data_IF_791668418336
#
_entry.id   IF_791668418336
#
_cell.length_a   1.000
_cell.length_b   1.000
_cell.length_c   1.000
_cell.angle_alpha   90.00
_cell.angle_beta   90.00
_cell.angle_gamma   90.00
#
_symmetry.space_group_name_H-M   'P 1'
#
loop_
_entity.id
_entity.type
_entity.pdbx_description
1 polymer ?
#
# COMPACT_ATOMS: atom_id res chain seq x y z
N UNK A 1 -53.83 4.45 29.20
CA UNK A 1 -53.06 5.73 29.03
C UNK A 1 -52.18 6.05 28.15
N UNK A 2 -52.20 7.94 27.89
CA UNK A 2 -51.55 8.29 26.79
C UNK A 2 -49.98 8.40 27.46
N UNK A 3 -49.18 8.38 26.26
CA UNK A 3 -47.64 7.81 26.61
C UNK A 3 -46.71 8.79 26.73
N UNK A 4 -45.71 8.65 27.88
CA UNK A 4 -45.08 9.12 28.71
C UNK A 4 -43.92 10.04 27.60
N UNK A 5 -44.85 12.14 27.26
CA UNK A 5 -43.71 12.85 26.99
C UNK A 5 -42.73 12.29 26.76
N UNK A 6 -41.89 12.38 25.67
CA UNK A 6 -40.25 12.47 25.75
C UNK A 6 -39.54 13.83 26.24
N UNK A 7 -38.98 13.64 27.32
CA UNK A 7 -38.37 14.82 28.21
C UNK A 7 -37.54 15.77 27.83
N UNK A 8 -37.27 15.32 26.58
CA UNK A 8 -36.11 15.37 25.70
C UNK A 8 -36.62 16.24 24.22
N UNK A 9 -36.83 17.46 23.88
CA UNK A 9 -37.27 18.16 22.78
C UNK A 9 -36.33 18.61 21.70
N UNK A 10 -36.61 17.92 20.46
CA UNK A 10 -35.63 17.96 19.83
C UNK A 10 -34.87 19.21 19.10
N UNK A 11 -34.92 20.56 19.84
CA UNK A 11 -34.59 21.39 19.86
C UNK A 11 -33.36 21.98 20.58
N UNK A 12 -33.31 21.01 21.62
CA UNK A 12 -32.36 21.11 22.59
C UNK A 12 -31.09 20.83 22.22
N UNK A 13 -31.31 19.61 21.61
CA UNK A 13 -29.90 19.11 21.01
C UNK A 13 -29.41 19.21 19.36
N UNK A 14 -28.41 20.18 20.14
CA UNK A 14 -27.61 20.72 18.82
C UNK A 14 -26.62 19.49 17.94
N UNK A 15 -26.83 18.90 17.05
CA UNK A 15 -26.06 17.84 16.04
C UNK A 15 -25.16 18.62 15.52
N UNK A 16 -23.72 19.24 15.38
CA UNK A 16 -22.72 19.36 14.50
C UNK A 16 -23.11 18.84 13.25
N UNK A 17 -23.20 19.51 12.21
CA UNK A 17 -23.98 18.79 10.98
C UNK A 17 -22.72 18.20 10.27
N UNK A 18 -21.44 18.06 9.96
CA UNK A 18 -20.13 17.44 9.95
C UNK A 18 -20.48 16.02 10.85
N UNK A 19 -20.97 15.65 11.74
CA UNK A 19 -21.09 14.61 12.86
C UNK A 19 -22.19 13.01 12.04
N UNK A 20 -23.02 13.38 11.24
CA UNK A 20 -22.89 12.29 10.23
C UNK A 20 -22.28 11.61 9.37
N UNK A 21 -21.61 12.54 8.50
CA UNK A 21 -20.92 11.85 7.71
C UNK A 21 -19.73 11.41 8.19
N UNK A 22 -19.19 11.70 9.28
CA UNK A 22 -18.01 11.30 9.93
C UNK A 22 -18.19 10.35 10.26
N UNK A 23 -19.45 9.50 11.10
CA UNK A 23 -20.23 8.26 11.34
C UNK A 23 -20.18 7.68 10.29
N UNK A 24 -20.73 8.05 9.47
CA UNK A 24 -20.63 6.98 7.82
C UNK A 24 -19.53 6.98 7.55
N UNK A 25 -18.27 7.58 6.98
CA UNK A 25 -17.23 7.46 6.46
C UNK A 25 -16.67 6.41 7.92
N UNK A 26 -16.41 6.62 9.09
CA UNK A 26 -15.76 5.45 10.01
C UNK A 26 -16.87 4.06 9.81
N UNK A 27 -18.10 3.94 9.94
CA UNK A 27 -18.96 2.95 9.43
C UNK A 27 -18.28 1.96 8.25
N UNK A 28 -18.47 3.04 7.15
CA UNK A 28 -17.54 2.59 6.07
C UNK A 28 -16.68 1.94 5.58
N UNK A 29 -14.74 2.04 7.10
CA UNK A 29 -14.22 2.44 6.81
C UNK A 29 -13.89 0.86 7.64
N UNK A 30 -14.86 0.87 8.66
CA UNK A 30 -14.75 -0.47 9.25
C UNK A 30 -15.16 -1.53 8.96
N UNK A 31 -16.66 -1.47 8.34
CA UNK A 31 -16.69 -2.23 6.84
C UNK A 31 -15.85 -2.79 6.24
N UNK A 32 -14.95 -1.83 5.30
CA UNK A 32 -13.91 -2.76 4.43
C UNK A 32 -12.68 -3.15 5.55
N UNK A 33 -12.29 -2.46 6.41
CA UNK A 33 -10.91 -3.16 7.26
C UNK A 33 -11.28 -4.59 8.15
N UNK A 34 -12.43 -4.78 8.34
CA UNK A 34 -12.69 -5.57 9.18
C UNK A 34 -11.86 -6.16 10.17
N UNK A 35 -11.66 -5.10 11.24
CA UNK A 35 -10.62 -5.31 12.34
C UNK A 35 -11.01 -6.16 13.48
N UNK A 36 -10.23 -7.00 14.07
CA UNK A 36 -10.80 -7.92 15.18
C UNK A 36 -11.28 -7.18 16.33
N UNK A 37 -10.57 -5.93 16.67
CA UNK A 37 -11.16 -5.39 17.37
C UNK A 37 -11.52 -3.74 17.22
N UNK A 38 -12.31 -3.43 16.88
CA UNK A 38 -12.98 -2.41 16.75
C UNK A 38 -12.79 -0.90 17.09
N UNK A 39 -12.46 -1.38 18.98
CA UNK A 39 -12.48 -0.14 20.14
C UNK A 39 -10.94 0.31 19.73
N UNK A 40 -10.12 -0.35 19.69
CA UNK A 40 -8.47 -0.35 19.37
C UNK A 40 -8.23 0.57 18.04
N UNK A 41 -8.99 -0.15 17.13
CA UNK A 41 -8.97 0.33 16.03
C UNK A 41 -9.72 1.66 15.90
N UNK A 42 -11.13 1.66 16.41
CA UNK A 42 -11.11 2.94 16.36
C UNK A 42 -10.35 4.34 16.91
N UNK A 43 -9.72 4.16 17.87
CA UNK A 43 -8.69 4.61 18.36
C UNK A 43 -7.69 5.73 17.85
N UNK A 44 -7.27 4.43 16.61
CA UNK A 44 -6.26 4.46 15.77
C UNK A 44 -6.70 5.27 14.66
N UNK A 45 -8.02 4.86 14.29
CA UNK A 45 -8.49 5.30 12.91
C UNK A 45 -8.64 7.36 13.39
N UNK A 46 -9.70 7.61 14.87
CA UNK A 46 -10.04 8.94 14.98
C UNK A 46 -8.47 9.50 15.46
N UNK A 47 -7.47 8.97 15.67
CA UNK A 47 -6.21 9.56 16.20
C UNK A 47 -5.24 10.47 14.82
N UNK A 48 -5.57 9.15 13.82
CA UNK A 48 -5.01 9.53 12.29
C UNK A 48 -5.43 10.29 11.54
N UNK A 49 -7.03 10.18 12.11
CA UNK A 49 -7.84 11.38 11.58
C UNK A 49 -7.32 12.82 11.68
N UNK A 50 -7.46 12.94 13.16
CA UNK A 50 -7.01 14.25 13.54
C UNK A 50 -5.72 14.71 13.94
N UNK A 51 -4.76 14.24 12.94
CA UNK A 51 -3.69 14.16 12.53
C UNK A 51 -3.63 14.63 11.29
N UNK A 52 -4.56 14.43 10.41
CA UNK A 52 -4.16 14.17 8.72
C UNK A 52 -3.01 13.24 8.18
N UNK A 53 -3.40 12.35 9.49
CA UNK A 53 -2.14 11.17 8.64
C UNK A 53 -2.72 10.01 7.49
N UNK A 54 -2.69 9.32 7.20
CA UNK A 54 -3.22 8.16 6.15
C UNK A 54 -3.35 6.70 7.40
N UNK A 55 -4.82 6.93 7.20
CA UNK A 55 -5.81 6.28 7.76
C UNK A 55 -5.62 4.64 7.86
N UNK A 56 -5.84 4.07 8.59
CA UNK A 56 -5.52 2.39 9.42
C UNK A 56 -6.61 1.56 8.13
N UNK A 57 -7.23 2.12 6.53
CA UNK A 57 -8.22 1.46 6.43
C UNK A 57 -8.32 0.72 4.69
N UNK A 58 -8.59 -0.46 4.56
CA UNK A 58 -8.46 -1.02 3.41
C UNK A 58 -9.27 -0.46 2.40
N UNK A 59 -8.57 -0.52 1.41
CA UNK A 59 -8.86 -0.03 0.11
C UNK A 59 -10.39 -0.70 -0.43
N UNK A 60 -10.59 -2.24 -0.27
CA UNK A 60 -11.71 -2.95 -0.15
C UNK A 60 -11.78 -4.07 0.92
N UNK A 61 -13.00 -4.48 0.64
CA UNK A 61 -13.38 -6.04 1.52
C UNK A 61 -12.80 -7.05 0.99
N UNK A 62 -11.98 -7.74 2.04
CA UNK A 62 -11.05 -8.78 1.25
C UNK A 62 -12.13 -10.02 1.33
N UNK A 63 -12.88 -10.96 0.82
CA UNK A 63 -13.49 -12.20 0.81
C UNK A 63 -12.54 -13.26 1.97
N UNK A 64 -12.79 -13.57 3.07
CA UNK A 64 -11.89 -14.87 3.09
C UNK A 64 -11.79 -16.08 2.59
N UNK A 65 -10.93 -16.65 1.90
CA UNK A 65 -10.88 -17.67 1.16
C UNK A 65 -10.90 -18.77 1.80
N UNK A 66 -12.03 -19.73 1.66
CA UNK A 66 -12.57 -20.42 2.31
C UNK A 66 -10.91 -21.87 3.14
N UNK A 67 -10.40 -21.96 2.23
CA UNK A 67 -9.23 -22.72 2.83
C UNK A 67 -8.27 -21.78 4.38
N UNK A 68 -8.22 -20.62 4.68
CA UNK A 68 -7.97 -20.19 5.45
C UNK A 68 -8.56 -20.20 6.89
N UNK A 69 -8.60 -21.53 7.63
CA UNK A 69 -9.09 -21.62 8.94
C UNK A 69 -8.06 -21.13 9.72
N UNK A 70 -7.16 -20.10 9.78
CA UNK A 70 -6.14 -19.30 10.61
C UNK A 70 -6.84 -18.15 11.07
N UNK A 71 -7.20 -17.99 12.45
CA UNK A 71 -7.84 -16.71 12.96
C UNK A 71 -6.78 -15.82 12.63
N UNK A 72 -7.84 -14.72 12.29
CA UNK A 72 -6.96 -13.29 12.49
C UNK A 72 -6.19 -12.96 12.00
N UNK A 73 -5.56 -13.56 10.89
CA UNK A 73 -3.89 -13.56 10.17
C UNK A 73 -3.98 -11.81 9.41
N UNK A 74 -2.35 -11.84 9.53
CA UNK A 74 -2.20 -10.73 8.39
C UNK A 74 -2.77 -11.26 7.15
N UNK A 75 -3.51 -9.64 6.16
CA UNK A 75 -4.16 -9.73 4.59
C UNK A 75 -3.39 -9.06 3.86
N UNK A 76 -3.31 -9.30 2.56
CA UNK A 76 -2.38 -8.71 1.95
C UNK A 76 -3.39 -6.86 1.85
N UNK A 77 -4.21 -7.01 1.93
CA UNK A 77 -4.89 -5.79 2.26
C UNK A 77 -4.24 -4.47 3.14
N UNK A 78 -4.18 -5.33 4.64
CA UNK A 78 -3.79 -4.51 5.40
C UNK A 78 -2.06 -4.27 5.27
N UNK A 79 -1.46 -4.85 4.59
CA UNK A 79 0.15 -4.87 4.05
C UNK A 79 0.22 -3.74 3.05
N UNK A 80 -0.51 -3.66 2.49
CA UNK A 80 -1.09 -2.59 1.33
C UNK A 80 -1.08 -1.01 2.27
N UNK A 81 -2.35 -1.46 3.19
CA UNK A 81 -2.43 -0.17 4.02
C UNK A 81 -0.56 -0.15 4.79
N UNK A 82 -0.31 -0.74 5.36
CA UNK A 82 1.51 -0.20 6.19
C UNK A 82 2.21 0.26 4.95
N UNK A 83 1.63 -0.10 3.84
CA UNK A 83 3.00 0.03 2.42
C UNK A 83 2.27 1.76 2.50
N UNK A 84 1.40 2.36 2.52
CA UNK A 84 0.76 3.41 2.08
C UNK A 84 0.81 4.25 3.52
N UNK A 85 1.14 3.77 4.50
CA UNK A 85 1.21 4.19 5.83
C UNK A 85 2.87 4.55 5.79
N UNK A 86 3.52 3.89 5.67
CA UNK A 86 4.86 3.83 5.91
C UNK A 86 5.61 4.93 4.87
N UNK A 87 5.57 4.31 3.46
CA UNK A 87 6.23 4.84 2.80
C UNK A 87 7.90 5.06 2.54
N UNK A 88 8.34 5.05 3.58
CA UNK A 88 9.80 5.60 3.77
C UNK A 88 10.05 4.13 3.57
N UNK A 89 11.61 4.43 3.10
CA UNK A 89 12.36 3.33 2.91
C UNK A 89 12.88 2.57 4.29
N UNK A 90 13.39 3.31 5.45
CA UNK A 90 13.91 2.96 6.55
C UNK A 90 12.81 3.26 7.74
N UNK A 91 12.34 2.52 8.49
CA UNK A 91 11.38 2.30 9.44
C UNK A 91 12.17 2.14 10.74
N UNK A 92 11.72 2.86 12.05
CA UNK A 92 11.85 2.74 13.45
C UNK A 92 11.20 1.37 13.71
N UNK A 93 11.65 0.01 14.31
CA UNK A 93 10.99 -0.76 14.68
C UNK A 93 10.04 -0.80 15.84
N UNK A 94 9.96 0.33 16.78
CA UNK A 94 8.69 1.06 17.30
C UNK A 94 7.86 1.06 16.60
N UNK A 95 8.00 2.17 15.60
CA UNK A 95 7.02 2.93 14.83
C UNK A 95 6.02 1.82 14.15
N UNK A 96 7.11 0.69 13.54
CA UNK A 96 6.24 -0.63 12.93
C UNK A 96 5.43 -0.99 14.01
N UNK A 97 5.76 -1.66 15.06
CA UNK A 97 5.22 -2.04 15.91
C UNK A 97 3.58 -1.18 16.40
N UNK A 98 3.87 0.02 16.71
CA UNK A 98 2.65 0.55 16.61
C UNK A 98 1.63 0.69 15.74
N UNK A 99 1.99 1.02 13.94
CA UNK A 99 1.31 0.75 13.09
C UNK A 99 0.88 -0.69 13.12
N UNK A 100 1.49 -1.58 13.16
CA UNK A 100 0.66 -2.61 13.26
C UNK A 100 -0.21 -2.95 14.70
N UNK A 101 -0.37 -2.47 15.41
CA UNK A 101 -1.25 -2.21 16.64
C UNK A 101 -2.28 -2.02 15.91
N UNK A 102 -2.26 -1.17 15.39
CA UNK A 102 -3.39 0.18 14.93
C UNK A 102 -4.27 -0.63 13.97
N UNK A 103 -3.64 -1.74 13.27
CA UNK A 103 -4.55 -2.62 12.40
C UNK A 103 -4.86 -3.76 13.14
N UNK A 104 -4.56 -3.85 14.73
CA UNK A 104 -4.78 -5.24 15.33
C UNK A 104 -4.67 -6.42 14.63
N UNK A 105 -3.56 -6.57 14.37
CA UNK A 105 -2.45 -7.75 13.65
C UNK A 105 -2.08 -8.76 15.33
N UNK A 106 -1.70 -9.71 15.08
CA UNK A 106 -1.01 -10.45 16.17
C UNK A 106 0.36 -10.06 16.20
N UNK A 107 1.11 -9.73 17.61
CA UNK A 107 2.08 -9.35 17.29
C UNK A 107 3.04 -10.58 17.20
N UNK A 108 2.96 -11.68 17.40
CA UNK A 108 3.45 -12.98 17.17
C UNK A 108 4.04 -13.05 15.91
N UNK A 109 2.96 -12.39 14.46
CA UNK A 109 3.28 -12.64 12.98
C UNK A 109 4.46 -11.53 12.84
N UNK A 110 4.21 -10.47 13.85
CA UNK A 110 5.68 -9.45 13.82
C UNK A 110 6.82 -9.46 14.21
N UNK A 111 6.73 -10.42 14.92
CA UNK A 111 7.65 -10.96 15.85
C UNK A 111 8.68 -11.98 15.06
N UNK A 112 7.98 -12.61 13.97
CA UNK A 112 8.55 -13.82 13.86
C UNK A 112 8.92 -13.12 11.94
N UNK A 113 8.87 -12.12 11.48
CA UNK A 113 8.88 -11.27 10.47
C UNK A 113 10.44 -10.50 10.89
N UNK A 114 10.26 -9.93 12.07
CA UNK A 114 10.98 -9.18 12.80
C UNK A 114 12.81 -10.48 13.13
N UNK A 115 12.57 -11.12 13.41
CA UNK A 115 13.57 -12.54 13.55
C UNK A 115 13.58 -12.83 12.19
N UNK A 116 13.09 -13.28 11.47
CA UNK A 116 13.82 -13.71 10.18
C UNK A 116 14.01 -13.08 9.10
N UNK A 117 14.16 -11.76 9.22
CA UNK A 117 15.03 -10.84 8.56
C UNK A 117 16.24 -10.04 9.34
N UNK A 118 16.21 -10.81 10.41
CA UNK A 118 17.07 -10.40 11.36
C UNK A 118 18.08 -8.96 11.90
N UNK A 119 16.77 -7.92 12.06
CA UNK A 119 16.63 -6.64 11.96
C UNK A 119 17.03 -6.05 13.26
N UNK A 120 17.75 -5.06 13.08
CA UNK A 120 18.17 -4.44 14.46
C UNK A 120 17.07 -3.76 14.41
N UNK A 121 17.76 -2.02 15.36
CA UNK A 121 16.65 -1.00 15.67
C UNK A 121 16.11 -0.56 14.69
N UNK A 122 16.33 -0.10 13.56
CA UNK A 122 15.52 0.35 12.23
C UNK A 122 15.62 -0.80 11.14
N UNK A 123 14.40 -0.88 10.82
CA UNK A 123 14.21 -2.17 9.05
C UNK A 123 13.96 -1.20 8.06
N UNK A 124 14.62 -1.66 6.86
CA UNK A 124 14.35 -1.77 5.57
C UNK A 124 12.67 -1.97 5.26
N UNK A 125 11.72 -1.27 5.06
CA UNK A 125 10.39 -1.33 4.44
C UNK A 125 10.08 -2.54 3.75
N UNK A 126 11.48 -2.29 2.99
CA UNK A 126 10.80 -3.08 1.61
C UNK A 126 11.20 -4.97 1.84
N UNK A 127 12.44 -4.97 2.64
CA UNK A 127 12.51 -6.46 2.99
C UNK A 127 11.37 -6.88 4.14
N UNK A 128 10.83 -6.08 5.25
CA UNK A 128 9.68 -6.04 5.81
C UNK A 128 8.21 -6.75 4.89
N UNK A 129 8.22 -6.06 4.13
CA UNK A 129 7.12 -6.46 3.25
C UNK A 129 7.60 -7.84 2.02
N UNK A 130 8.33 -7.59 1.91
CA UNK A 130 8.49 -9.19 1.35
C UNK A 130 8.47 -10.06 2.19
N UNK A 131 9.19 -10.06 3.35
CA UNK A 131 8.38 -10.95 4.51
C UNK A 131 7.11 -11.44 4.61
N UNK A 132 6.38 -10.33 4.73
CA UNK A 132 4.95 -9.97 5.17
C UNK A 132 4.13 -10.97 4.11
N UNK A 133 5.02 -10.70 2.92
CA UNK A 133 4.56 -11.40 1.80
C UNK A 133 4.71 -13.01 1.29
N UNK A 134 5.82 -13.02 2.08
CA UNK A 134 6.36 -14.80 2.14
C UNK A 134 5.18 -15.24 3.37
N UNK A 135 4.73 -14.58 4.30
CA UNK A 135 3.93 -15.31 5.27
C UNK A 135 2.44 -15.47 4.91
N UNK A 136 1.97 -14.78 3.91
CA UNK A 136 0.40 -14.37 3.15
C UNK A 136 0.96 -16.01 2.30
N UNK A 137 1.94 -16.16 1.47
CA UNK A 137 2.13 -17.27 0.46
C UNK A 137 2.84 -18.10 0.70
N UNK A 138 2.65 -19.43 0.73
CA UNK A 138 3.88 -20.03 1.49
C UNK A 138 4.38 -20.58 0.06
N UNK A 139 4.46 -20.29 -1.04
CA UNK A 139 5.28 -21.04 -2.20
C UNK A 139 5.79 -19.44 -2.51
N UNK A 140 7.38 -19.02 -3.13
CA UNK A 140 8.01 -17.49 -3.41
C UNK A 140 7.19 -17.04 -4.66
N UNK A 141 6.44 -18.06 -5.24
CA UNK A 141 5.69 -16.92 -6.50
C UNK A 141 4.36 -16.44 -6.32
N UNK A 142 4.00 -17.11 -5.07
CA UNK A 142 2.32 -16.23 -4.64
C UNK A 142 3.10 -14.93 -3.57
N UNK A 143 4.35 -15.25 -3.14
CA UNK A 143 4.68 -14.07 -2.18
C UNK A 143 5.02 -12.94 -3.06
N UNK A 144 5.87 -12.86 -4.21
CA UNK A 144 6.06 -12.51 -5.38
C UNK A 144 4.60 -11.79 -5.82
N UNK A 145 3.94 -12.40 -6.04
CA UNK A 145 2.20 -11.75 -6.98
C UNK A 145 1.79 -10.81 -5.59
N UNK A 146 1.68 -11.01 -4.49
CA UNK A 146 1.15 -10.24 -3.69
C UNK A 146 2.16 -8.96 -3.67
N UNK A 147 3.79 -9.15 -3.33
CA UNK A 147 4.39 -7.89 -3.49
C UNK A 147 3.96 -7.05 -4.57
N UNK A 148 3.72 -7.79 -5.83
CA UNK A 148 3.57 -7.06 -7.05
C UNK A 148 1.86 -6.14 -7.07
N UNK A 149 1.16 -6.90 -6.43
CA UNK A 149 -0.51 -6.23 -6.15
C UNK A 149 -0.16 -5.26 -5.46
N UNK A 150 1.04 -5.38 -3.78
CA UNK A 150 0.38 -4.09 -3.42
C UNK A 150 1.38 -2.73 -3.64
N UNK A 151 2.98 -2.66 -4.48
CA UNK A 151 3.66 -1.78 -4.73
C UNK A 151 3.07 -1.61 -6.61
N UNK A 152 1.93 -1.74 -6.99
CA UNK A 152 1.80 -1.64 -8.15
C UNK A 152 1.19 -0.35 -8.18
N UNK A 153 1.49 0.71 -9.59
CA UNK A 153 0.40 1.72 -9.89
C UNK A 153 -0.40 1.48 -10.83
N UNK A 154 -0.61 0.40 -11.20
CA UNK A 154 -1.69 -0.51 -12.17
C UNK A 154 -3.03 -0.25 -11.41
N UNK A 155 -4.19 0.37 -12.01
CA UNK A 155 -5.56 0.20 -11.25
C UNK A 155 -5.83 -1.19 -10.95
N UNK A 156 -6.55 -1.34 -9.63
CA UNK A 156 -6.49 -2.66 -9.07
C UNK A 156 -7.44 -3.61 -10.29
N UNK A 157 -6.72 -4.88 -10.18
CA UNK A 157 -7.23 -5.74 -11.47
C UNK A 157 -6.64 -6.04 -12.63
N UNK A 158 -5.57 -5.04 -12.77
CA UNK A 158 -4.48 -4.68 -13.76
C UNK A 158 -3.50 -5.66 -13.37
N UNK A 159 -2.42 -5.70 -14.58
CA UNK A 159 -1.56 -6.24 -14.66
C UNK A 159 -0.70 -5.98 -13.60
N UNK A 160 -0.44 -5.43 -12.55
CA UNK A 160 -0.17 -5.36 -11.64
C UNK A 160 1.54 -5.02 -11.46
N UNK A 161 2.15 -4.19 -12.72
CA UNK A 161 3.19 -3.86 -13.13
C UNK A 161 4.21 -3.14 -11.98
N UNK A 162 5.08 -3.87 -11.74
CA UNK A 162 6.40 -3.19 -10.70
C UNK A 162 7.70 -2.86 -11.49
N UNK A 163 8.54 -1.72 -11.33
CA UNK A 163 9.59 -1.81 -11.81
C UNK A 163 10.52 -3.02 -11.98
N UNK A 164 11.18 -3.47 -12.66
CA UNK A 164 12.03 -4.72 -12.78
C UNK A 164 13.19 -4.77 -11.52
N UNK A 165 13.99 -3.40 -11.45
CA UNK A 165 14.79 -3.76 -10.21
C UNK A 165 14.08 -3.61 -8.59
N UNK A 166 12.90 -3.46 -8.90
CA UNK A 166 11.93 -3.80 -6.92
C UNK A 166 11.52 -5.04 -7.14
N UNK A 167 11.29 -6.10 -8.62
CA UNK A 167 11.03 -7.08 -8.37
C UNK A 167 12.21 -7.85 -8.11
N UNK A 168 13.38 -7.34 -9.04
CA UNK A 168 14.46 -8.13 -8.88
C UNK A 168 14.84 -8.33 -7.25
N UNK A 169 14.92 -7.01 -6.54
CA UNK A 169 15.69 -6.78 -5.19
C UNK A 169 14.53 -7.73 -4.34
N UNK A 170 13.37 -7.69 -4.27
CA UNK A 170 12.31 -8.71 -3.54
C UNK A 170 12.42 -10.10 -3.90
N UNK A 171 12.97 -10.79 -5.07
CA UNK A 171 13.14 -12.26 -5.60
C UNK A 171 14.24 -12.43 -4.79
N UNK A 172 15.42 -11.73 -5.03
CA UNK A 172 16.92 -11.97 -4.22
C UNK A 172 17.09 -12.11 -3.26
N UNK A 173 16.26 -11.41 -2.33
CA UNK A 173 16.11 -11.51 -0.81
C UNK A 173 15.31 -12.17 -0.61
N UNK A 174 14.17 -12.58 -0.89
CA UNK A 174 13.64 -13.84 -0.43
C UNK A 174 14.33 -15.32 -1.01
N UNK A 175 14.93 -15.59 -1.80
CA UNK A 175 15.74 -16.23 -2.70
C UNK A 175 17.12 -16.86 -1.50
N UNK A 176 17.52 -15.35 -0.93
CA UNK A 176 18.61 -15.62 0.19
C UNK A 176 18.09 -16.33 1.77
N UNK A 177 17.14 -15.76 1.68
CA UNK A 177 16.33 -16.13 3.14
C UNK A 177 16.03 -17.84 3.33
N UNK A 178 15.61 -18.21 2.11
CA UNK A 178 15.17 -19.87 2.14
C UNK A 178 15.91 -20.67 1.67
N UNK A 179 17.41 -20.06 1.34
CA UNK A 179 18.81 -20.86 0.63
C UNK A 179 18.41 -21.65 -0.09
N UNK A 180 17.09 -21.81 -0.88
CA UNK A 180 17.21 -22.23 -2.39
C UNK A 180 17.43 -21.25 -3.34
N UNK A 181 18.86 -21.31 -3.80
CA UNK A 181 19.11 -20.17 -4.95
C UNK A 181 20.12 -21.76 -6.11
N UNK A 182 19.19 -22.02 -6.65
CA UNK A 182 19.90 -23.36 -8.38
C UNK A 182 20.57 -22.02 -8.64
N UNK A 183 21.42 -22.10 -8.38
CA UNK A 183 22.70 -21.32 -9.53
C UNK A 183 22.33 -20.79 -10.38
N UNK A 184 21.42 -21.29 -11.40
CA UNK A 184 20.80 -21.79 -12.99
C UNK A 184 20.28 -20.80 -13.54
N UNK A 185 18.80 -19.74 -12.20
CA UNK A 185 18.03 -18.89 -12.35
C UNK A 185 18.56 -17.74 -12.18
N UNK A 186 19.29 -17.41 -11.01
CA UNK A 186 20.60 -16.21 -10.64
C UNK A 186 21.16 -16.12 -12.11
N UNK A 187 21.42 -16.37 -13.15
CA UNK A 187 22.90 -16.48 -13.86
C UNK A 187 21.64 -16.08 -15.56
N UNK A 188 20.05 -16.76 -15.69
CA UNK A 188 19.23 -15.96 -16.28
C UNK A 188 18.56 -14.86 -16.03
N UNK A 189 18.41 -14.35 -14.74
CA UNK A 189 18.32 -12.77 -14.30
C UNK A 189 19.43 -11.99 -14.41
N UNK A 190 20.28 -11.97 -14.17
CA UNK A 190 21.49 -11.27 -14.94
C UNK A 190 21.72 -11.06 -16.37
N UNK A 191 21.27 -12.25 -17.09
CA UNK A 191 21.13 -12.17 -18.50
C UNK A 191 19.98 -11.36 -18.71
N UNK A 192 18.69 -11.46 -18.08
CA UNK A 192 17.69 -10.60 -18.39
C UNK A 192 18.32 -8.74 -18.29
N UNK A 193 18.82 -8.19 -17.50
CA UNK A 193 19.37 -7.27 -17.04
C UNK A 193 20.08 -7.01 -18.16
N UNK A 194 20.87 -7.34 -18.60
CA UNK A 194 21.57 -6.71 -19.58
C UNK A 194 21.26 -6.97 -21.07
N UNK A 195 20.09 -7.46 -21.11
CA UNK A 195 19.05 -7.41 -22.21
C UNK A 195 18.04 -6.15 -22.23
N UNK A 196 18.47 -5.78 -21.46
CA UNK A 196 17.45 -4.22 -21.50
C UNK A 196 17.77 -3.05 -22.64
N UNK A 197 16.86 -3.28 -23.35
CA UNK A 197 17.17 -2.00 -24.90
C UNK A 197 17.44 -0.83 -23.82
N UNK A 198 18.55 0.04 -24.44
CA UNK A 198 18.58 0.79 -23.72
C UNK A 198 17.23 2.09 -24.33
N UNK A 199 17.25 2.60 -22.79
CA UNK A 199 15.51 3.54 -23.36
C UNK A 199 16.24 4.59 -24.28
N UNK A 200 14.96 5.02 -25.35
CA UNK A 200 14.85 5.40 -26.57
C UNK A 200 15.51 7.21 -25.84
N UNK A 201 16.62 7.45 -26.18
CA UNK A 201 16.90 8.70 -25.94
C UNK A 201 16.08 9.61 -26.63
N UNK A 202 15.71 10.65 -26.15
CA UNK A 202 15.15 11.97 -27.20
C UNK A 202 16.51 12.64 -28.05
N UNK A 203 15.76 13.07 -29.36
CA UNK A 203 16.80 12.89 -30.12
C UNK A 203 17.57 14.02 -30.15
N UNK A 204 18.50 15.03 -29.43
CA UNK A 204 19.27 15.75 -29.27
C UNK A 204 19.21 16.49 -30.71
N UNK A 205 18.73 17.62 -31.27
CA UNK A 205 18.75 18.11 -31.94
C UNK A 205 20.02 19.38 -31.93
N UNK A 206 21.29 19.64 -32.36
CA UNK A 206 22.18 20.07 -32.60
C UNK A 206 21.72 21.62 -33.30
N UNK A 207 21.92 22.61 -32.69
CA UNK A 207 21.87 23.79 -33.08
C UNK A 207 21.02 24.59 -34.80
N UNK A 208 19.81 24.75 -34.74
CA UNK A 208 19.25 25.60 -35.45
C UNK A 208 19.10 27.03 -35.07
N UNK A 209 19.49 28.42 -34.97
CA UNK A 209 19.34 29.39 -34.53
C UNK A 209 17.66 29.58 -34.54
N UNK A 210 16.97 30.65 -34.11
CA UNK A 210 15.96 31.64 -34.50
C UNK A 210 15.85 32.53 -35.16
N UNK A 211 16.00 32.27 -36.48
CA UNK A 211 15.70 33.64 -37.61
C UNK A 211 14.34 34.23 -37.20
N UNK A 212 14.63 35.62 -36.32
CA UNK A 212 13.46 36.37 -36.59
C UNK A 212 13.39 37.26 -37.79
N UNK A 213 12.41 36.84 -38.64
CA UNK A 213 12.33 37.53 -39.78
C UNK A 213 10.24 38.16 -39.65
N UNK A 214 10.49 39.67 -39.08
CA UNK A 214 9.77 40.20 -39.90
C UNK A 214 9.41 40.69 -40.96
N UNK A 215 8.28 40.14 -41.77
CA UNK A 215 7.23 41.25 -42.43
C UNK A 215 6.47 40.76 -42.82
N UNK A 216 5.27 41.66 -42.78
CA UNK A 216 3.99 42.11 -43.47
C UNK A 216 3.46 41.61 -44.62
N UNK A 217 2.11 41.57 -43.93
CA UNK A 217 0.74 41.85 -44.77
C UNK A 217 0.74 41.11 -46.41
N UNK A 218 -0.41 40.74 -46.88
CA UNK A 218 -1.99 41.01 -46.68
C UNK A 218 -2.87 40.00 -46.64
N UNK A 219 -4.34 40.35 -46.45
CA UNK A 219 -5.64 39.28 -46.68
C UNK A 219 -5.81 39.36 -47.60
N UNK A 220 -6.71 37.68 -48.29
CA UNK A 220 -7.59 37.72 -49.00
C UNK A 220 -9.09 36.90 -48.69
N UNK A 221 -9.89 37.63 -49.20
CA UNK A 221 -11.07 37.68 -49.06
C UNK A 221 -12.05 36.92 -49.60
N UNK A 222 -13.20 35.80 -49.74
CA UNK A 222 -13.93 35.87 -50.98
C UNK A 222 -13.96 34.39 -51.14
N UNK A 223 -14.84 33.71 -51.24
CA UNK A 223 -16.59 33.22 -51.11
C UNK A 223 -16.86 32.16 -50.87
#
# INVERSE_FOLDING_TARGET
>A
MPLPETMFCAQQIKIPPELPDILKQFTKAAIRTQPHDVLQWAAAYFSALSKGEPLPVKERIEMPLAAEKTDAGLTPGLLKVLHKQVQTGTVNVAELKEKWKHLCLPEEQLKAILQLGDFGEEVEWMKVLALGCSMLGGVRSHSMKHACEILTRDPEGGAARIPFATFSFLYSYLASIDGEIPEEKTEMFNLLQILKPPSPTPPSFPGLTPVLIFSTYPPRSGA
#
